data_IF_546824502701
#
_entry.id   IF_546824502701
#
_cell.length_a   1.000
_cell.length_b   1.000
_cell.length_c   1.000
_cell.angle_alpha   90.00
_cell.angle_beta   90.00
_cell.angle_gamma   90.00
#
_symmetry.space_group_name_H-M   'P 1'
#
loop_
_entity.id
_entity.type
_entity.pdbx_description
1 polymer ?
#
# COMPACT_ATOMS: atom_id res chain seq x y z
N UNK A 1 34.98 -16.92 31.64
CA UNK A 1 33.92 -17.43 30.74
C UNK A 1 34.56 -17.57 28.94
N UNK A 2 34.42 -18.71 28.50
CA UNK A 2 35.23 -18.83 27.36
C UNK A 2 34.10 -18.34 26.21
N UNK A 3 34.35 -17.51 25.23
CA UNK A 3 33.37 -16.81 24.32
C UNK A 3 32.25 -17.71 23.43
N UNK A 4 31.89 -17.03 22.84
CA UNK A 4 30.12 -17.66 22.56
C UNK A 4 30.49 -17.67 21.05
N UNK A 5 30.31 -18.62 20.09
CA UNK A 5 30.47 -18.68 18.72
C UNK A 5 28.67 -18.36 18.03
N UNK A 6 28.64 -17.32 17.00
CA UNK A 6 27.19 -17.15 16.80
C UNK A 6 27.59 -17.38 14.95
N UNK A 7 26.41 -18.20 14.89
CA UNK A 7 26.41 -17.81 12.75
C UNK A 7 25.01 -17.79 12.87
N UNK A 8 24.82 -16.71 11.49
CA UNK A 8 23.86 -16.71 11.16
C UNK A 8 22.69 -17.47 10.39
N UNK A 9 21.72 -17.38 10.16
CA UNK A 9 20.67 -18.20 9.10
C UNK A 9 19.93 -17.19 8.61
N UNK A 10 19.59 -17.19 7.69
CA UNK A 10 18.66 -16.22 6.65
C UNK A 10 16.93 -17.28 6.42
N UNK A 11 16.20 -17.00 7.17
CA UNK A 11 15.24 -17.51 6.83
C UNK A 11 13.73 -16.55 6.01
N UNK A 12 13.35 -17.03 5.23
CA UNK A 12 11.53 -16.53 4.80
C UNK A 12 10.76 -16.57 5.69
N UNK A 13 10.37 -15.38 5.79
CA UNK A 13 8.92 -14.85 6.35
C UNK A 13 7.99 -14.45 5.56
N UNK A 14 6.83 -15.29 4.91
CA UNK A 14 6.12 -15.25 3.68
C UNK A 14 5.20 -13.85 4.17
N UNK A 15 5.02 -12.99 2.81
CA UNK A 15 4.03 -12.05 2.99
C UNK A 15 3.21 -12.46 3.36
N UNK A 16 1.89 -11.67 3.91
CA UNK A 16 0.48 -12.47 4.01
C UNK A 16 -0.53 -11.06 4.09
N UNK A 17 -1.58 -11.61 3.02
CA UNK A 17 -2.83 -10.78 3.02
C UNK A 17 -3.50 -10.29 3.47
N UNK A 18 -4.01 -9.45 4.61
CA UNK A 18 -4.68 -8.90 5.48
C UNK A 18 -6.02 -7.71 4.57
N UNK A 19 -7.14 -8.32 5.56
CA UNK A 19 -8.59 -7.25 5.45
C UNK A 19 -8.80 -6.63 6.44
N UNK A 20 -8.70 -5.44 6.34
CA UNK A 20 -8.90 -4.49 7.54
C UNK A 20 -10.28 -3.86 7.35
N UNK A 21 -10.80 -4.21 8.45
CA UNK A 21 -12.50 -3.99 8.64
C UNK A 21 -12.83 -2.47 9.46
N UNK A 22 -12.99 -1.36 8.85
CA UNK A 22 -13.11 -0.23 9.36
C UNK A 22 -14.64 -0.18 9.17
N UNK A 23 -15.49 0.01 10.63
CA UNK A 23 -16.57 0.27 11.28
C UNK A 23 -16.68 1.60 11.49
N UNK A 24 -17.28 2.06 11.38
CA UNK A 24 -18.04 3.62 11.61
C UNK A 24 -19.17 3.68 12.04
N UNK A 25 -19.32 3.97 13.77
CA UNK A 25 -20.76 3.92 14.31
C UNK A 25 -21.57 4.66 13.87
N UNK A 26 -23.01 4.93 13.23
CA UNK A 26 -23.78 5.72 13.08
C UNK A 26 -24.70 5.81 14.32
N UNK A 27 -24.82 7.16 14.80
CA UNK A 27 -25.55 7.19 15.85
C UNK A 27 -26.95 8.36 15.38
N UNK A 28 -27.86 8.33 15.70
CA UNK A 28 -29.39 9.37 15.64
C UNK A 28 -29.27 9.78 17.34
N UNK A 29 -29.26 11.18 17.33
CA UNK A 29 -30.22 11.71 17.99
C UNK A 29 -31.41 11.46 18.22
N UNK A 30 -31.60 11.64 19.70
CA UNK A 30 -33.17 11.14 19.91
C UNK A 30 -34.07 12.25 19.87
N UNK A 31 -33.72 12.99 20.17
CA UNK A 31 -34.28 14.52 20.15
C UNK A 31 -34.69 15.32 18.77
N UNK A 32 -33.97 15.41 17.59
CA UNK A 32 -33.95 15.75 16.86
C UNK A 32 -34.18 14.68 15.55
N UNK A 33 -34.07 13.88 15.90
CA UNK A 33 -33.59 12.47 14.50
C UNK A 33 -32.06 12.38 14.09
N UNK A 34 -31.81 13.68 14.11
CA UNK A 34 -30.74 14.08 13.18
C UNK A 34 -29.58 12.75 13.04
N UNK A 35 -28.53 12.06 12.37
CA UNK A 35 -27.77 10.86 12.13
C UNK A 35 -26.51 11.71 12.12
N UNK A 36 -25.60 11.43 13.14
CA UNK A 36 -24.18 11.63 12.71
C UNK A 36 -23.42 10.39 12.64
N UNK A 37 -22.08 10.67 12.10
CA UNK A 37 -20.80 9.60 11.68
C UNK A 37 -19.67 10.07 12.02
N UNK A 38 -18.95 9.67 12.54
CA UNK A 38 -17.36 9.69 12.36
C UNK A 38 -16.86 9.36 10.82
N UNK A 39 -16.21 10.52 10.55
CA UNK A 39 -15.58 11.31 8.91
C UNK A 39 -14.75 9.48 8.90
N UNK A 40 -15.05 9.35 7.47
CA UNK A 40 -13.75 8.14 7.01
C UNK A 40 -12.89 7.97 6.99
N UNK A 41 -11.53 7.41 7.51
CA UNK A 41 -10.15 7.65 7.78
C UNK A 41 -9.76 7.46 6.07
N UNK A 42 -8.78 8.69 6.28
CA UNK A 42 -8.01 8.96 4.88
C UNK A 42 -7.47 7.78 4.35
N UNK A 43 -7.48 7.75 2.96
CA UNK A 43 -6.78 6.51 2.32
C UNK A 43 -5.95 7.12 1.13
N UNK A 44 -5.08 6.64 0.81
CA UNK A 44 -4.14 7.21 -0.34
C UNK A 44 -5.02 7.39 -1.78
N UNK A 45 -5.99 6.48 -2.12
CA UNK A 45 -6.56 6.78 -3.07
C UNK A 45 -8.27 6.16 -2.72
N UNK A 46 -8.80 7.49 -2.78
CA UNK A 46 -10.50 7.86 -2.33
C UNK A 46 -11.30 6.43 -2.80
N UNK A 47 -11.94 6.20 -2.11
CA UNK A 47 -12.84 4.72 -2.28
C UNK A 47 -11.89 3.52 -2.72
N UNK A 48 -10.90 3.64 -2.72
CA UNK A 48 -10.60 2.11 -3.22
C UNK A 48 -10.55 1.55 -1.80
N UNK A 49 -10.33 -0.05 -2.35
CA UNK A 49 -9.91 -0.81 -1.48
C UNK A 49 -8.41 -1.37 -0.95
N UNK A 50 -7.61 -0.76 -2.05
CA UNK A 50 -5.85 -0.77 -1.63
C UNK A 50 -5.93 0.07 -0.55
N UNK A 51 -5.16 -0.62 0.69
CA UNK A 51 -4.22 0.03 1.63
C UNK A 51 -3.61 0.45 1.11
N UNK A 52 -2.38 1.20 2.05
CA UNK A 52 -0.99 2.16 1.75
C UNK A 52 0.00 0.60 1.44
N UNK A 53 0.01 0.15 2.33
CA UNK A 53 1.15 -0.99 2.20
C UNK A 53 0.74 -2.18 0.78
N UNK A 54 -0.39 -2.33 0.52
CA UNK A 54 -0.87 -3.01 -0.59
C UNK A 54 -0.22 -1.95 -1.80
N UNK A 55 -0.43 -0.89 -1.85
CA UNK A 55 0.04 -0.05 -3.06
C UNK A 55 1.93 0.37 -3.16
N UNK A 56 2.19 0.34 -1.87
CA UNK A 56 3.59 0.05 -1.98
C UNK A 56 4.11 -0.87 -2.50
N UNK A 57 4.00 -1.94 -1.90
CA UNK A 57 3.81 -3.42 -2.65
C UNK A 57 3.79 -3.62 -4.42
N UNK A 58 2.57 -3.13 -4.81
CA UNK A 58 2.52 -3.64 -5.87
C UNK A 58 3.57 -2.69 -6.72
N UNK A 59 3.94 -1.27 -6.27
CA UNK A 59 4.79 -0.21 -7.29
C UNK A 59 6.18 -0.79 -7.18
N UNK A 60 6.51 -1.27 -6.03
CA UNK A 60 7.97 -1.45 -5.78
C UNK A 60 7.94 -2.48 -6.22
N UNK A 61 7.08 -3.62 -6.36
CA UNK A 61 7.07 -5.14 -7.47
C UNK A 61 7.37 -5.03 -8.60
N UNK A 62 6.31 -3.80 -9.28
CA UNK A 62 6.04 -3.44 -10.57
C UNK A 62 7.62 -2.60 -11.30
N UNK A 63 8.00 -1.70 -10.21
CA UNK A 63 8.85 -0.69 -11.25
C UNK A 63 10.39 -0.96 -10.76
N UNK A 64 10.73 -1.77 -9.36
CA UNK A 64 11.97 -1.99 -9.01
C UNK A 64 12.56 -3.46 -9.22
N UNK A 65 11.08 -4.50 -8.71
CA UNK A 65 11.76 -6.40 -9.11
C UNK A 65 11.10 -6.25 -10.40
N UNK A 66 10.65 -5.52 -11.14
CA UNK A 66 10.24 -5.64 -12.50
C UNK A 66 9.36 -6.82 -12.80
N UNK A 67 8.39 -7.10 -11.62
CA UNK A 67 7.47 -7.72 -11.71
C UNK A 67 6.21 -7.82 -12.47
N UNK A 68 5.90 -8.44 -13.57
CA UNK A 68 4.35 -7.39 -14.26
C UNK A 68 3.08 -7.80 -13.70
N UNK A 69 2.63 -7.27 -13.75
CA UNK A 69 1.28 -7.23 -13.20
C UNK A 69 -0.11 -8.43 -13.22
N UNK A 70 0.32 -8.84 -14.45
CA UNK A 70 -0.79 -10.36 -14.26
C UNK A 70 0.03 -10.99 -13.54
N UNK A 71 1.78 -11.50 -13.11
CA UNK A 71 2.05 -12.23 -12.54
C UNK A 71 2.13 -11.85 -11.11
N UNK A 72 1.82 -10.47 -11.25
CA UNK A 72 1.40 -9.97 -9.63
C UNK A 72 -0.01 -10.57 -9.24
N UNK A 73 -0.84 -10.30 -9.68
CA UNK A 73 -2.65 -10.49 -9.84
C UNK A 73 -2.22 -12.54 -9.56
N UNK A 74 -1.43 -13.01 -9.91
CA UNK A 74 -1.20 -14.60 -9.93
C UNK A 74 -0.57 -15.11 -8.43
N UNK A 75 0.21 -14.36 -7.73
CA UNK A 75 0.69 -14.06 -6.65
C UNK A 75 -0.19 -13.55 -5.86
N UNK A 76 -0.98 -12.49 -5.82
CA UNK A 76 -2.17 -12.16 -4.88
C UNK A 76 -3.18 -13.27 -4.80
N UNK A 77 -3.37 -14.32 -5.87
CA UNK A 77 -4.64 -14.79 -5.96
C UNK A 77 -4.14 -16.40 -5.14
N UNK A 78 -2.59 -17.04 -5.02
CA UNK A 78 -2.24 -17.75 -4.01
C UNK A 78 -2.49 -17.31 -2.87
N UNK A 79 -2.10 -15.89 -2.18
CA UNK A 79 -2.53 -15.13 -0.74
C UNK A 79 -3.79 -15.43 -0.46
N UNK A 80 -5.16 -15.27 -1.30
CA UNK A 80 -6.34 -15.39 -1.62
C UNK A 80 -6.93 -14.13 -1.74
N UNK A 81 -6.19 -13.54 -2.97
CA UNK A 81 -6.98 -12.11 -2.94
C UNK A 81 -6.58 -12.42 -4.77
N UNK A 82 -7.87 -12.34 -5.27
CA UNK A 82 -8.21 -12.16 -6.32
C UNK A 82 -8.42 -11.01 -6.86
N UNK A 83 -7.85 -10.19 -7.26
CA UNK A 83 -7.40 -8.81 -7.93
C UNK A 83 -7.18 -8.78 -9.58
N UNK A 84 -8.23 -8.21 -10.64
CA UNK A 84 -8.20 -8.36 -11.81
C UNK A 84 -6.60 -7.35 -12.25
N UNK A 85 -5.98 -7.48 -13.31
CA UNK A 85 -5.42 -7.14 -13.59
C UNK A 85 -5.77 -5.57 -13.90
N UNK A 86 -6.70 -5.72 -14.10
CA UNK A 86 -7.17 -3.85 -14.58
C UNK A 86 -7.34 -3.30 -13.75
N UNK A 87 -7.83 -3.91 -12.52
CA UNK A 87 -7.83 -2.98 -11.03
C UNK A 87 -6.25 -2.47 -10.53
N UNK A 88 -5.24 -3.65 -10.63
CA UNK A 88 -3.48 -3.46 -10.27
C UNK A 88 -3.33 -2.51 -11.21
N UNK A 89 -3.85 -2.20 -12.50
CA UNK A 89 -3.26 -1.10 -13.44
C UNK A 89 -3.73 0.24 -13.16
N UNK A 90 -5.14 0.27 -12.37
CA UNK A 90 -5.89 1.29 -12.05
C UNK A 90 -4.87 1.92 -11.08
N UNK A 91 -5.07 1.54 -10.06
CA UNK A 91 -4.18 1.20 -8.46
C UNK A 91 -2.80 1.82 -8.88
N UNK A 92 -2.38 1.50 -9.67
CA UNK A 92 -0.73 1.70 -10.10
C UNK A 92 -1.31 3.21 -10.74
N UNK A 93 -1.71 3.51 -11.81
CA UNK A 93 -1.98 4.95 -12.19
C UNK A 93 -2.24 5.98 -11.26
N UNK A 94 -2.95 5.91 -10.62
CA UNK A 94 -3.65 6.26 -9.02
C UNK A 94 -2.68 6.92 -7.90
N UNK A 95 -1.85 5.58 -8.08
CA UNK A 95 -1.41 5.79 -6.53
C UNK A 95 -0.02 6.92 -7.18
N UNK A 96 0.61 6.75 -8.00
CA UNK A 96 1.20 7.51 -9.31
C UNK A 96 1.07 9.07 -8.85
N UNK A 97 0.36 8.98 -9.19
CA UNK A 97 -0.89 10.55 -9.32
C UNK A 97 -0.59 11.07 -7.61
N UNK A 98 -0.34 10.46 -6.31
CA UNK A 98 -0.38 11.06 -5.26
C UNK A 98 0.93 10.93 -5.08
N UNK A 99 1.83 10.06 -5.23
CA UNK A 99 3.24 10.31 -5.31
C UNK A 99 3.97 11.48 -6.04
N UNK A 100 2.95 11.76 -6.99
CA UNK A 100 3.79 13.09 -7.98
C UNK A 100 4.22 14.25 -7.32
N UNK A 101 3.74 14.50 -5.93
CA UNK A 101 4.36 15.92 -5.44
C UNK A 101 5.62 15.39 -4.62
N UNK A 102 5.86 13.98 -4.10
CA UNK A 102 6.74 13.68 -3.89
C UNK A 102 8.09 13.16 -4.66
N UNK A 103 7.58 12.61 -5.65
CA UNK A 103 8.36 12.27 -7.22
C UNK A 103 9.03 13.64 -7.79
N UNK A 104 8.46 14.79 -7.43
CA UNK A 104 8.88 16.02 -8.33
C UNK A 104 9.64 16.80 -7.12
N UNK A 105 9.79 16.72 -5.84
CA UNK A 105 10.73 17.30 -4.91
C UNK A 105 11.91 16.17 -4.66
N UNK A 106 12.05 14.80 -4.89
CA UNK A 106 13.07 13.98 -5.16
C UNK A 106 13.73 14.70 -6.15
N UNK A 107 13.28 14.75 -7.64
CA UNK A 107 13.57 14.98 -8.39
C UNK A 107 14.78 16.54 -8.60
N UNK A 108 14.11 17.46 -8.14
CA UNK A 108 14.56 18.53 -7.29
C UNK A 108 15.51 18.77 -6.80
N UNK A 109 15.86 17.89 -6.01
CA UNK A 109 16.74 17.51 -4.89
C UNK A 109 17.89 17.09 -5.26
N UNK A 110 17.50 15.88 -5.85
CA UNK A 110 19.12 14.81 -6.56
C UNK A 110 19.41 15.90 -7.74
N UNK A 111 19.00 16.78 -8.61
CA UNK A 111 19.37 17.62 -9.63
C UNK A 111 20.52 18.69 -9.09
N UNK A 112 20.08 19.27 -7.94
CA UNK A 112 20.64 20.09 -6.79
C UNK A 112 22.10 19.79 -6.59
N UNK A 113 21.68 18.21 -5.83
CA UNK A 113 22.67 17.57 -5.60
C UNK A 113 23.73 17.51 -6.11
N UNK A 114 23.93 17.23 -8.18
CA UNK A 114 24.76 17.22 -8.74
C UNK A 114 25.56 18.17 -9.54
N UNK A 115 25.09 19.08 -9.03
CA UNK A 115 25.83 20.22 -9.30
C UNK A 115 26.96 20.89 -8.20
N UNK A 116 26.58 20.51 -7.37
CA UNK A 116 27.96 20.66 -5.82
C UNK A 116 28.91 19.37 -6.09
#
# INVERSE_FOLDING_TARGET
MVGEDTSELLDLVSAQMKVIQIARVKKSCRRCERMVQPAAPSRPIPGSMAGPGLLAQILVSKFDDHLPLYRQQEIYARMGADIPDSTLLDWCGRAMKVLAPVIERIEAEVLISAET
#
